data_IF_209293037213
#
_entry.id   IF_209293037213
#
_cell.length_a   1.000
_cell.length_b   1.000
_cell.length_c   1.000
_cell.angle_alpha   90.00
_cell.angle_beta   90.00
_cell.angle_gamma   90.00
#
_symmetry.space_group_name_H-M   'P 1'
#
loop_
_entity.id
_entity.type
_entity.pdbx_description
1 polymer ?
#
# COMPACT_ATOMS: atom_id res chain seq x y z
N UNK A 1 -5.90 18.52 -11.34
CA UNK A 1 -6.09 17.68 -10.16
C UNK A 1 -4.93 17.21 -10.28
N UNK A 2 -5.19 17.39 -8.40
CA UNK A 2 -3.76 16.88 -8.05
C UNK A 2 -3.71 15.65 -7.64
N UNK A 3 -3.38 14.65 -7.92
CA UNK A 3 -2.84 13.40 -7.71
C UNK A 3 -2.41 12.84 -5.98
N UNK A 4 -3.21 12.66 -5.27
CA UNK A 4 -2.61 12.48 -3.37
C UNK A 4 -1.45 11.84 -4.00
N UNK A 5 -0.41 12.15 -3.24
CA UNK A 5 1.15 11.37 -2.96
C UNK A 5 0.96 10.87 -1.54
N UNK A 6 1.37 9.82 -2.00
CA UNK A 6 1.76 9.06 -0.36
C UNK A 6 3.44 8.45 -0.63
N UNK A 7 3.95 8.97 0.51
CA UNK A 7 5.33 8.15 0.42
C UNK A 7 4.98 6.79 1.81
N UNK A 8 5.77 5.58 0.78
CA UNK A 8 6.01 4.43 1.77
C UNK A 8 6.67 4.80 3.14
N UNK A 9 5.96 4.48 4.12
CA UNK A 9 7.01 4.31 5.62
C UNK A 9 7.02 3.13 6.48
N UNK A 10 6.15 2.04 5.70
CA UNK A 10 6.15 0.47 6.36
C UNK A 10 6.03 -0.01 4.81
N UNK A 11 6.43 -1.59 4.86
CA UNK A 11 7.24 -2.61 3.86
C UNK A 11 6.75 -3.56 4.78
N UNK A 12 6.15 -3.31 6.28
CA UNK A 12 5.92 -4.55 7.19
C UNK A 12 4.76 -4.17 7.68
N UNK A 13 4.05 -5.42 8.29
CA UNK A 13 3.87 -7.22 8.21
C UNK A 13 3.86 -6.73 6.53
N UNK A 14 3.93 -8.71 6.01
CA UNK A 14 2.99 -8.96 4.72
C UNK A 14 1.58 -9.18 4.71
N UNK A 15 0.97 -8.83 4.58
CA UNK A 15 -0.62 -8.74 4.06
C UNK A 15 -1.05 -9.78 3.53
N UNK A 16 -2.12 -10.16 3.96
CA UNK A 16 -2.73 -11.78 3.80
C UNK A 16 -4.12 -11.79 3.70
N UNK A 17 -4.59 -11.75 2.32
CA UNK A 17 -5.84 -11.15 1.93
C UNK A 17 -6.81 -12.27 2.54
N UNK A 18 -7.92 -11.92 3.59
CA UNK A 18 -8.52 -13.15 3.98
C UNK A 18 -9.92 -13.45 3.09
N UNK A 19 -10.86 -14.28 2.72
CA UNK A 19 -11.57 -14.50 2.03
C UNK A 19 -13.28 -14.01 2.27
N UNK A 20 -13.05 -13.04 3.66
CA UNK A 20 -13.84 -12.19 3.54
C UNK A 20 -13.32 -10.73 2.79
N UNK A 21 -11.88 -10.53 2.02
CA UNK A 21 -11.91 -9.75 1.31
C UNK A 21 -10.96 -8.29 2.09
N UNK A 22 -10.70 -8.64 3.29
CA UNK A 22 -10.18 -7.75 4.71
C UNK A 22 -8.56 -8.15 4.11
N UNK A 23 -7.78 -7.18 4.39
CA UNK A 23 -5.93 -7.51 4.85
C UNK A 23 -5.78 -7.43 6.38
N UNK A 24 -5.12 -8.40 6.56
CA UNK A 24 -4.42 -8.63 7.68
C UNK A 24 -2.95 -8.69 7.46
N UNK A 25 -2.34 -8.40 9.01
CA UNK A 25 -1.16 -8.77 8.89
C UNK A 25 -0.44 -10.07 9.22
N UNK A 26 -0.13 -10.50 8.03
CA UNK A 26 0.47 -11.82 7.64
C UNK A 26 1.43 -12.50 8.70
N UNK A 27 1.36 -13.73 8.51
CA UNK A 27 2.22 -14.28 9.79
C UNK A 27 3.57 -14.72 9.08
N UNK A 28 3.73 -14.47 8.02
CA UNK A 28 5.11 -14.64 7.22
C UNK A 28 6.10 -13.49 7.61
N UNK A 29 7.72 -13.70 7.78
CA UNK A 29 8.36 -12.39 7.66
C UNK A 29 9.00 -12.42 5.62
N UNK A 30 8.31 -11.61 5.25
CA UNK A 30 8.04 -11.03 3.83
C UNK A 30 8.17 -10.02 4.06
N UNK A 31 9.26 -9.36 2.77
CA UNK A 31 8.55 -7.22 2.63
C UNK A 31 8.08 -7.73 1.38
N UNK A 32 7.14 -6.16 1.33
CA UNK A 32 6.10 -6.27 -0.37
C UNK A 32 7.12 -5.85 -1.35
N UNK A 33 7.64 -6.24 -1.91
CA UNK A 33 8.43 -6.45 -3.05
C UNK A 33 7.64 -5.60 -4.08
N UNK A 34 6.60 -5.32 -4.33
CA UNK A 34 6.25 -4.25 -4.78
C UNK A 34 6.08 -2.86 -4.19
N UNK A 35 6.73 -2.28 -2.86
CA UNK A 35 7.06 -1.01 -2.22
C UNK A 35 8.42 -1.46 -1.91
N UNK A 36 8.69 -0.24 -2.30
CA UNK A 36 9.88 0.54 -1.64
C UNK A 36 10.34 1.48 -0.73
N UNK A 37 10.50 1.03 1.04
CA UNK A 37 10.49 2.02 1.47
C UNK A 37 10.91 3.31 1.21
N UNK A 38 10.33 4.26 1.84
CA UNK A 38 10.48 6.07 1.69
C UNK A 38 10.77 6.26 0.24
N UNK A 39 10.15 5.64 -0.91
CA UNK A 39 9.62 6.10 -2.04
C UNK A 39 8.02 6.91 -2.06
N UNK A 40 7.91 7.63 -3.05
CA UNK A 40 6.81 8.39 -2.90
C UNK A 40 5.92 7.80 -4.26
N UNK A 41 4.99 7.44 -4.21
CA UNK A 41 3.96 6.80 -5.22
C UNK A 41 2.82 7.59 -5.30
N UNK A 42 2.10 7.67 -6.36
CA UNK A 42 0.94 8.19 -6.78
C UNK A 42 -0.64 7.53 -6.45
N UNK A 43 -1.30 8.21 -5.83
CA UNK A 43 -2.73 7.34 -5.18
C UNK A 43 -3.70 7.61 -6.30
N UNK A 44 -4.54 6.86 -7.18
CA UNK A 44 -4.90 6.34 -7.83
C UNK A 44 -6.27 6.51 -7.33
N UNK A 45 -6.82 5.63 -6.24
CA UNK A 45 -7.79 6.16 -5.80
C UNK A 45 -7.74 5.82 -3.73
N UNK A 46 -8.63 6.53 -3.06
CA UNK A 46 -8.78 6.01 -1.73
C UNK A 46 -9.97 5.76 -1.44
N UNK A 47 -10.00 4.65 -0.60
CA UNK A 47 -11.40 4.47 -0.01
C UNK A 47 -10.99 4.82 1.69
N UNK A 48 -11.87 4.12 2.42
CA UNK A 48 -11.94 4.92 4.28
C UNK A 48 -10.36 4.31 4.51
N UNK A 49 -10.33 2.96 4.61
CA UNK A 49 -8.85 2.53 4.81
C UNK A 49 -8.03 2.14 4.18
N UNK A 50 -7.92 1.97 2.65
CA UNK A 50 -7.23 1.87 1.76
C UNK A 50 -7.02 2.99 0.80
N UNK A 51 -5.58 2.84 0.28
CA UNK A 51 -5.06 3.60 -0.93
C UNK A 51 -4.74 2.74 -2.09
N UNK A 52 -5.41 3.20 -3.26
CA UNK A 52 -4.95 2.42 -4.56
C UNK A 52 -4.10 2.99 -4.66
N UNK A 53 -3.22 2.27 -5.33
CA UNK A 53 -1.67 2.85 -5.63
C UNK A 53 -0.87 2.31 -6.62
N UNK A 54 -0.38 3.00 -7.61
CA UNK A 54 0.37 2.14 -9.11
C UNK A 54 2.05 2.16 -7.79
N UNK A 55 2.16 0.79 -7.82
CA UNK A 55 3.67 0.48 -7.42
C UNK A 55 4.57 0.04 -8.16
N UNK A 56 6.03 -0.08 -7.76
CA UNK A 56 7.43 -0.62 -8.92
C UNK A 56 6.80 -1.18 -9.96
N UNK A 57 5.43 -2.49 -10.22
CA UNK A 57 5.18 -3.24 -10.93
C UNK A 57 4.70 -2.39 -12.18
N UNK A 58 4.65 -0.88 -12.10
CA UNK A 58 3.41 -0.20 -12.82
C UNK A 58 1.90 -0.92 -12.97
N UNK A 59 1.68 -1.28 -12.29
CA UNK A 59 -0.02 -2.40 -11.23
C UNK A 59 -0.05 -1.54 -10.58
N UNK A 60 -1.91 -1.31 -10.41
CA UNK A 60 -2.42 -0.65 -9.55
C UNK A 60 -3.22 -1.74 -8.10
N UNK A 61 -2.64 -1.06 -7.10
CA UNK A 61 -3.15 -2.51 -5.85
C UNK A 61 -3.40 -1.41 -4.64
N UNK A 62 -4.15 -2.45 -4.47
CA UNK A 62 -5.09 -1.65 -2.59
C UNK A 62 -3.59 -2.06 -1.70
N UNK A 63 -3.52 -0.70 -0.69
CA UNK A 63 -2.46 -1.12 0.17
C UNK A 63 -3.23 -0.13 1.48
N UNK A 64 -3.52 -0.31 2.49
CA UNK A 64 -3.35 0.24 3.62
C UNK A 64 -3.27 1.29 4.40
N UNK A 65 -3.89 2.20 4.60
CA UNK A 65 -3.20 4.09 5.02
C UNK A 65 -2.02 3.84 5.76
N UNK A 66 -2.22 2.98 6.89
CA UNK A 66 -1.22 2.57 7.81
C UNK A 66 0.06 2.68 7.12
N UNK A 67 0.55 1.82 5.91
CA UNK A 67 1.77 1.92 5.33
C UNK A 67 2.12 3.22 4.71
N UNK A 68 1.69 4.30 4.69
CA UNK A 68 1.94 5.41 4.13
C UNK A 68 1.73 6.51 4.97
N UNK A 69 2.55 7.90 4.62
CA UNK A 69 2.08 9.00 5.02
C UNK A 69 2.07 9.94 3.55
N UNK A 70 1.06 10.73 3.82
CA UNK A 70 0.54 11.96 2.93
C UNK A 70 1.37 12.93 3.03
N UNK A 71 2.05 13.66 1.81
CA UNK A 71 2.78 14.47 1.99
C UNK A 71 2.51 15.58 0.71
#
# INVERSE_FOLDING_TARGET
>A
MAGLKVRCVSIKPYLDEKPDGSFVEGEFEGEMISLTLNKIYDVVEQDDEYYRIVDDTDEDYLYPKSMFEVI
#
